data_IF_180602278733
#
_entry.id   IF_180602278733
#
_cell.length_a   1.000
_cell.length_b   1.000
_cell.length_c   1.000
_cell.angle_alpha   90.00
_cell.angle_beta   90.00
_cell.angle_gamma   90.00
#
_symmetry.space_group_name_H-M   'P 1'
#
loop_
_entity.id
_entity.type
_entity.pdbx_description
1 polymer ?
#
# COMPACT_ATOMS: atom_id res chain seq x y z
N UNK A 1 11.50 58.02 15.36
CA UNK A 1 12.01 58.46 13.91
C UNK A 1 11.72 57.38 13.36
N UNK A 2 10.61 57.23 12.29
CA UNK A 2 10.18 56.73 11.22
C UNK A 2 11.32 56.69 10.21
N UNK A 3 11.77 55.41 9.59
CA UNK A 3 13.03 55.42 8.35
C UNK A 3 12.02 55.88 7.09
N UNK A 4 12.18 56.81 6.95
CA UNK A 4 11.44 56.74 5.10
C UNK A 4 12.51 55.89 4.13
N UNK A 5 12.03 55.02 3.90
CA UNK A 5 13.04 54.59 3.20
C UNK A 5 12.34 54.85 1.55
N UNK A 6 13.45 54.98 1.35
CA UNK A 6 12.97 55.81 -0.61
C UNK A 6 13.24 54.60 -1.26
N UNK A 7 11.68 54.70 -2.08
CA UNK A 7 10.74 53.38 -2.97
C UNK A 7 12.17 53.03 -3.89
N UNK A 8 13.21 53.36 -4.26
CA UNK A 8 14.40 53.02 -5.00
C UNK A 8 15.36 52.05 -4.25
N UNK A 9 15.66 52.06 -2.95
CA UNK A 9 15.89 50.97 -2.15
C UNK A 9 15.04 49.64 -2.20
N UNK A 10 13.80 50.02 -1.88
CA UNK A 10 12.87 48.96 -1.81
C UNK A 10 12.90 48.03 -2.93
N UNK A 11 12.97 48.64 -3.64
CA UNK A 11 12.67 47.85 -5.31
C UNK A 11 14.18 46.98 -5.68
N UNK A 12 15.03 47.77 -5.19
CA UNK A 12 16.61 47.10 -5.08
C UNK A 12 16.34 45.93 -4.10
N UNK A 13 16.16 45.78 -2.93
CA UNK A 13 15.84 45.35 -1.77
C UNK A 13 14.85 43.63 -2.15
N UNK A 14 13.56 43.79 -3.18
CA UNK A 14 13.23 43.12 -3.65
C UNK A 14 13.66 42.44 -4.85
N UNK A 15 14.27 43.10 -5.70
CA UNK A 15 14.78 42.86 -6.85
C UNK A 15 15.82 41.60 -6.23
N UNK A 16 16.92 41.83 -5.19
CA UNK A 16 17.86 41.09 -4.31
C UNK A 16 16.80 39.50 -4.15
N UNK A 17 16.39 40.14 -3.30
CA UNK A 17 15.01 38.88 -2.45
C UNK A 17 14.66 37.34 -3.64
N UNK A 18 14.29 38.28 -5.06
CA UNK A 18 13.95 37.50 -5.76
C UNK A 18 14.86 36.93 -6.62
N UNK A 19 16.24 36.90 -6.67
CA UNK A 19 17.27 36.88 -7.25
C UNK A 19 18.29 35.76 -6.66
N UNK A 20 17.80 35.04 -5.17
CA UNK A 20 17.97 34.31 -4.17
C UNK A 20 17.27 32.84 -4.71
N UNK A 21 18.31 31.42 -5.09
CA UNK A 21 18.05 30.63 -5.52
C UNK A 21 17.32 30.19 -4.34
N UNK A 22 16.26 29.45 -4.64
CA UNK A 22 15.46 28.43 -3.79
C UNK A 22 16.14 27.34 -3.93
N UNK A 23 16.45 26.92 -2.29
CA UNK A 23 16.55 25.42 -2.24
C UNK A 23 15.87 24.16 -2.71
N UNK A 24 16.40 23.15 -3.66
CA UNK A 24 15.61 22.20 -3.95
C UNK A 24 14.86 21.61 -2.26
N UNK A 25 13.84 21.07 -3.06
CA UNK A 25 12.79 20.37 -2.11
C UNK A 25 13.50 18.87 -1.99
N UNK A 26 14.29 18.88 -0.70
CA UNK A 26 14.45 17.63 -0.17
C UNK A 26 13.39 16.52 -0.17
N UNK A 27 13.36 15.29 -0.71
CA UNK A 27 12.38 14.10 -0.51
C UNK A 27 12.85 13.06 -0.14
N UNK A 28 12.43 12.93 0.72
CA UNK A 28 12.72 11.42 1.42
C UNK A 28 12.42 10.15 1.15
N UNK A 29 13.47 9.30 0.39
CA UNK A 29 13.01 7.76 -0.02
C UNK A 29 12.14 7.27 0.54
N UNK A 30 10.88 6.81 0.20
CA UNK A 30 10.51 5.88 1.30
C UNK A 30 10.71 4.42 1.14
N UNK A 31 10.82 3.75 2.39
CA UNK A 31 11.40 2.36 2.73
C UNK A 31 10.53 1.16 1.20
N UNK A 32 11.44 0.45 0.90
CA UNK A 32 11.08 -0.36 0.01
C UNK A 32 9.78 -1.40 0.64
N UNK A 33 9.03 -1.18 0.02
CA UNK A 33 8.09 -2.46 0.52
C UNK A 33 8.27 -3.69 0.47
N UNK A 34 8.25 -4.62 1.81
CA UNK A 34 8.71 -6.05 1.96
C UNK A 34 7.78 -6.94 1.12
N UNK A 35 8.49 -7.58 0.23
CA UNK A 35 8.11 -8.37 -1.04
C UNK A 35 8.40 -9.85 -0.24
N UNK A 36 8.63 -9.98 1.23
CA UNK A 36 8.69 -11.64 1.55
C UNK A 36 7.17 -11.68 2.48
N UNK A 37 6.49 -12.70 2.86
CA UNK A 37 6.06 -13.34 3.73
C UNK A 37 6.04 -13.26 5.00
N UNK A 38 5.39 -13.13 5.97
CA UNK A 38 5.66 -13.17 7.88
C UNK A 38 5.42 -15.38 7.61
N UNK A 39 6.13 -15.60 8.36
CA UNK A 39 5.82 -16.95 8.75
C UNK A 39 4.02 -16.88 9.07
N UNK A 40 4.33 -18.19 8.48
CA UNK A 40 2.76 -18.92 8.13
C UNK A 40 1.97 -19.17 9.50
N UNK A 41 2.29 -18.30 10.53
CA UNK A 41 1.55 -19.23 11.93
C UNK A 41 0.67 -17.98 12.65
N UNK A 42 -0.27 -18.62 13.18
CA UNK A 42 -1.22 -17.22 14.21
C UNK A 42 -1.46 -18.47 15.42
N UNK A 43 -1.21 -18.03 16.77
CA UNK A 43 -1.29 -18.27 17.86
C UNK A 43 -2.17 -17.44 18.41
N UNK A 44 -3.42 -18.19 19.18
CA UNK A 44 -4.86 -17.55 19.73
C UNK A 44 -4.81 -18.55 21.05
N UNK A 45 -4.65 -17.17 22.35
CA UNK A 45 -5.20 -18.05 23.66
C UNK A 45 -6.77 -17.82 23.80
N UNK A 46 -7.33 -19.39 23.87
CA UNK A 46 -8.40 -19.59 23.79
C UNK A 46 -9.05 -20.32 25.27
N UNK A 47 -9.44 -19.35 26.91
CA UNK A 47 -9.74 -19.52 27.70
C UNK A 47 -8.18 -19.96 28.40
N UNK A 48 -7.63 -21.35 28.54
CA UNK A 48 -6.21 -21.95 29.18
C UNK A 48 -5.79 -22.93 27.98
N UNK A 49 -6.29 -22.86 26.65
CA UNK A 49 -5.72 -23.46 25.48
C UNK A 49 -4.59 -22.63 24.81
N UNK A 50 -3.86 -22.76 24.09
CA UNK A 50 -2.76 -22.30 23.32
C UNK A 50 -2.86 -23.19 22.06
N UNK A 51 -3.89 -22.61 20.78
CA UNK A 51 -4.19 -22.85 19.65
C UNK A 51 -3.47 -21.94 18.69
N UNK A 52 -2.63 -23.00 18.03
CA UNK A 52 -1.16 -22.79 16.89
C UNK A 52 -2.17 -22.98 15.20
N UNK A 53 -2.64 -22.02 14.45
CA UNK A 53 -3.16 -22.04 12.93
C UNK A 53 -1.56 -22.11 12.30
N UNK A 54 -1.44 -23.38 11.51
CA UNK A 54 -0.23 -23.14 10.93
C UNK A 54 -1.42 -23.20 8.96
N UNK A 55 -0.08 -22.62 8.47
CA UNK A 55 -0.86 -21.75 7.51
C UNK A 55 0.37 -23.16 6.11
N UNK A 56 -0.66 -23.71 5.04
CA UNK A 56 0.25 -25.24 4.67
C UNK A 56 0.31 -24.45 2.85
N UNK A 57 -0.30 -22.97 2.62
CA UNK A 57 -0.05 -22.60 0.94
C UNK A 57 -1.37 -21.82 0.82
N UNK A 58 -1.53 -21.99 -0.32
CA UNK A 58 -2.93 -21.86 -1.24
C UNK A 58 -2.87 -22.24 -2.59
N UNK A 59 -4.53 -22.62 -3.26
CA UNK A 59 -4.60 -23.42 -4.21
C UNK A 59 -5.66 -22.63 -4.65
N UNK A 60 -5.84 -22.10 -6.36
CA UNK A 60 -6.41 -21.07 -6.92
C UNK A 60 -7.46 -21.56 -7.01
N UNK A 61 -8.99 -22.01 -7.02
CA UNK A 61 -9.98 -22.10 -7.40
C UNK A 61 -10.61 -21.75 -8.30
N UNK A 62 -11.51 -22.21 -9.64
CA UNK A 62 -12.14 -21.79 -10.35
C UNK A 62 -13.26 -20.94 -9.61
N UNK A 63 -13.43 -19.52 -10.07
CA UNK A 63 -15.35 -19.47 -9.50
C UNK A 63 -16.41 -20.28 -10.10
N UNK A 64 -16.00 -20.77 -11.24
CA UNK A 64 -16.99 -22.46 -11.82
C UNK A 64 -17.22 -23.10 -11.05
N UNK A 65 -16.75 -23.34 -10.13
CA UNK A 65 -16.77 -24.51 -9.21
C UNK A 65 -17.35 -24.01 -7.87
N UNK A 66 -18.03 -22.85 -7.70
CA UNK A 66 -18.71 -22.52 -6.89
C UNK A 66 -20.71 -22.83 -7.70
N UNK A 67 -21.12 -23.60 -6.68
CA UNK A 67 -22.49 -23.93 -6.76
C UNK A 67 -23.55 -23.27 -6.12
N UNK A 68 -25.30 -23.32 -6.28
CA UNK A 68 -25.92 -22.73 -5.99
C UNK A 68 -26.14 -21.22 -5.77
N UNK A 69 -25.64 -20.82 -6.50
CA UNK A 69 -25.56 -19.52 -7.23
C UNK A 69 -25.21 -18.77 -8.45
N UNK A 70 -26.06 -17.76 -8.84
CA UNK A 70 -25.82 -17.39 -10.60
C UNK A 70 -24.53 -16.57 -10.57
N UNK A 71 -24.26 -16.49 -11.49
CA UNK A 71 -22.80 -16.04 -12.06
C UNK A 71 -22.60 -14.94 -11.50
N UNK A 72 -23.75 -14.02 -11.26
CA UNK A 72 -23.57 -12.38 -11.03
C UNK A 72 -23.65 -12.18 -9.56
N UNK A 73 -24.17 -13.64 -8.72
CA UNK A 73 -24.23 -13.24 -7.14
C UNK A 73 -22.79 -13.52 -6.90
N UNK A 74 -22.84 -14.66 -7.60
CA UNK A 74 -20.60 -14.88 -7.30
C UNK A 74 -19.84 -13.57 -7.50
N UNK A 75 -19.89 -13.17 -8.78
CA UNK A 75 -19.22 -12.00 -8.90
C UNK A 75 -19.56 -11.03 -7.73
N UNK A 76 -20.65 -10.18 -7.28
CA UNK A 76 -20.62 -9.45 -6.47
C UNK A 76 -20.65 -9.66 -5.16
N UNK A 77 -20.19 -11.08 -4.60
CA UNK A 77 -20.21 -11.10 -3.75
C UNK A 77 -18.33 -11.42 -3.78
N UNK A 78 -17.93 -11.22 -4.54
CA UNK A 78 -16.63 -11.81 -4.24
C UNK A 78 -15.90 -10.35 -5.03
N UNK A 79 -16.42 -9.02 -5.43
CA UNK A 79 -16.15 -7.92 -5.79
C UNK A 79 -15.09 -7.19 -4.86
N UNK A 80 -15.10 -7.40 -3.85
CA UNK A 80 -14.12 -6.78 -3.06
C UNK A 80 -13.26 -7.82 -1.98
N UNK A 81 -13.15 -8.94 -2.35
CA UNK A 81 -12.50 -9.88 -1.66
C UNK A 81 -11.12 -10.45 -1.99
N UNK A 82 -10.48 -9.44 -2.87
CA UNK A 82 -9.16 -9.82 -3.37
C UNK A 82 -9.07 -11.10 -3.49
N UNK A 83 -9.40 -11.67 -4.05
CA UNK A 83 -9.19 -13.61 -4.31
C UNK A 83 -8.40 -13.38 -5.43
N UNK A 84 -7.14 -13.83 -5.80
CA UNK A 84 -6.43 -14.24 -7.05
C UNK A 84 -7.46 -15.04 -7.65
N UNK A 85 -7.12 -14.45 -9.03
CA UNK A 85 -7.76 -15.45 -9.80
C UNK A 85 -6.83 -15.39 -11.03
N UNK A 86 -6.01 -16.82 -10.49
CA UNK A 86 -4.64 -17.19 -11.79
C UNK A 86 -5.36 -18.48 -12.19
N UNK A 87 -5.19 -18.71 -13.52
CA UNK A 87 -5.58 -19.35 -14.65
C UNK A 87 -4.42 -20.68 -14.66
N UNK A 88 -3.79 -20.45 -13.72
CA UNK A 88 -2.62 -21.99 -13.25
C UNK A 88 -2.30 -22.20 -12.45
N UNK A 89 -3.57 -23.32 -11.71
CA UNK A 89 -3.14 -24.31 -11.27
C UNK A 89 -1.77 -24.93 -11.20
N UNK A 90 -1.00 -24.25 -10.30
CA UNK A 90 0.63 -24.92 -10.36
C UNK A 90 0.66 -26.58 -9.66
N UNK A 91 -0.02 -27.43 -10.46
CA UNK A 91 0.70 -28.64 -10.02
C UNK A 91 2.21 -29.16 -10.26
N UNK A 92 3.09 -28.92 -9.42
CA UNK A 92 3.87 -29.43 -9.20
C UNK A 92 3.82 -30.68 -8.72
N UNK A 93 3.99 -31.95 -9.04
CA UNK A 93 4.50 -33.35 -8.60
C UNK A 93 5.54 -33.38 -8.68
N UNK A 94 6.48 -33.47 -7.46
CA UNK A 94 7.45 -34.49 -7.78
C UNK A 94 7.67 -35.17 -6.25
#
# INVERSE_FOLDING_TARGET
MPVSVSRPLALLALAAAIALPLPPAAHAAAPAAPTQQVPGVYRQAIGRLRVTALFDGTLPLPRAQLSNLDSDAIARLLDHRYVPETAKARSTPT
#
